data_IF_759200600432
#
_entry.id   IF_759200600432
#
_cell.length_a   1.000
_cell.length_b   1.000
_cell.length_c   1.000
_cell.angle_alpha   90.00
_cell.angle_beta   90.00
_cell.angle_gamma   90.00
#
_symmetry.space_group_name_H-M   'P 1'
#
loop_
_entity.id
_entity.type
_entity.pdbx_description
1 polymer ?
#
# COMPACT_ATOMS: atom_id res chain seq x y z
N UNK A 1 22.43 -23.58 20.95
CA UNK A 1 22.02 -25.22 21.86
C UNK A 1 21.33 -25.18 23.32
N UNK A 2 21.44 -24.06 24.22
CA UNK A 2 19.94 -24.06 24.84
C UNK A 2 18.27 -24.14 24.41
N UNK A 3 18.69 -23.19 23.43
CA UNK A 3 17.13 -22.84 22.98
C UNK A 3 16.63 -24.07 22.06
N UNK A 4 17.68 -25.13 21.18
CA UNK A 4 17.34 -26.36 20.78
C UNK A 4 16.83 -27.34 21.86
N UNK A 5 17.86 -27.62 22.86
CA UNK A 5 17.18 -28.42 23.78
C UNK A 5 15.94 -28.01 24.63
N UNK A 6 15.62 -27.15 24.38
CA UNK A 6 14.43 -26.52 25.48
C UNK A 6 13.25 -26.91 24.62
N UNK A 7 13.46 -26.64 23.48
CA UNK A 7 12.52 -26.89 22.23
C UNK A 7 12.24 -28.30 21.86
N UNK A 8 12.91 -28.85 21.50
CA UNK A 8 13.29 -30.63 21.49
C UNK A 8 12.63 -31.13 22.65
N UNK A 9 12.77 -30.48 24.24
CA UNK A 9 11.93 -31.32 25.08
C UNK A 9 11.09 -30.95 24.85
N UNK A 10 10.72 -29.37 25.06
CA UNK A 10 8.89 -28.88 24.41
C UNK A 10 8.04 -29.66 23.47
N UNK A 11 8.87 -29.90 22.13
CA UNK A 11 8.28 -30.30 20.92
C UNK A 11 8.28 -32.07 21.70
N UNK A 12 8.62 -32.83 22.60
CA UNK A 12 8.65 -34.33 22.75
C UNK A 12 7.09 -34.60 23.74
N UNK A 13 7.17 -33.02 24.84
CA UNK A 13 6.41 -33.25 25.78
C UNK A 13 4.88 -32.46 24.92
N UNK A 14 4.52 -32.46 23.61
CA UNK A 14 3.35 -31.49 22.96
C UNK A 14 3.34 -32.82 21.97
N UNK A 15 4.51 -33.45 21.31
CA UNK A 15 3.76 -34.55 20.66
C UNK A 15 2.68 -35.26 21.04
N UNK A 16 2.11 -35.55 19.74
CA UNK A 16 0.95 -35.97 20.01
C UNK A 16 -0.34 -35.61 20.91
N UNK A 17 -0.22 -34.75 21.04
CA UNK A 17 -1.51 -33.89 21.34
C UNK A 17 -2.00 -32.49 20.62
N UNK A 18 -2.98 -32.55 20.76
CA UNK A 18 -2.97 -31.36 20.08
C UNK A 18 -3.19 -29.62 20.71
N UNK A 19 -1.84 -29.59 20.37
CA UNK A 19 -1.33 -28.06 21.03
C UNK A 19 -0.43 -27.38 19.50
N UNK A 20 -0.34 -25.76 20.01
CA UNK A 20 -0.14 -24.97 18.68
C UNK A 20 1.11 -24.29 20.01
N UNK A 21 2.19 -24.11 19.29
CA UNK A 21 3.13 -23.25 19.83
C UNK A 21 2.82 -22.16 18.82
N UNK A 22 3.16 -21.11 19.88
CA UNK A 22 3.32 -19.21 18.92
C UNK A 22 4.75 -18.98 19.89
N UNK A 23 5.93 -18.45 18.73
CA UNK A 23 6.81 -17.75 19.21
C UNK A 23 6.53 -16.51 18.72
N UNK A 24 6.49 -15.30 19.00
CA UNK A 24 6.17 -14.22 18.94
C UNK A 24 7.04 -13.03 19.12
N UNK A 25 7.80 -12.44 17.82
CA UNK A 25 9.02 -11.52 18.04
C UNK A 25 8.97 -10.80 16.38
N UNK A 26 9.54 -9.30 17.00
CA UNK A 26 9.88 -8.19 15.70
C UNK A 26 10.66 -8.96 15.19
N UNK A 27 10.66 -8.57 13.89
CA UNK A 27 11.83 -9.10 12.70
C UNK A 27 13.10 -7.76 13.24
N UNK A 28 13.15 -6.93 11.94
CA UNK A 28 14.43 -6.07 11.51
C UNK A 28 13.58 -4.76 12.06
N UNK A 29 14.61 -3.91 13.11
CA UNK A 29 14.41 -2.55 14.06
C UNK A 29 15.01 -1.85 13.30
N UNK A 30 14.34 -0.58 13.03
CA UNK A 30 14.27 0.75 12.96
C UNK A 30 15.35 0.88 11.29
N UNK A 31 15.42 -0.09 10.31
CA UNK A 31 15.92 0.31 8.80
C UNK A 31 15.50 0.97 8.31
N UNK A 32 15.49 1.18 7.00
CA UNK A 32 14.80 1.82 5.73
C UNK A 32 13.54 0.63 5.91
N UNK A 33 12.44 1.22 4.95
CA UNK A 33 11.71 -0.02 4.62
C UNK A 33 12.41 -0.66 3.43
N UNK A 34 12.90 -0.66 2.71
CA UNK A 34 13.47 -1.37 1.76
C UNK A 34 15.02 -2.11 2.59
N UNK A 35 15.25 -1.85 3.53
CA UNK A 35 16.55 -2.57 4.13
C UNK A 35 15.62 -3.47 5.13
N UNK A 36 14.71 -3.29 5.57
CA UNK A 36 14.09 -4.17 6.49
C UNK A 36 13.34 -5.62 5.31
N UNK A 37 12.83 -4.66 4.28
CA UNK A 37 12.36 -6.12 3.17
C UNK A 37 13.60 -7.37 3.08
N UNK A 38 14.62 -6.50 2.96
CA UNK A 38 16.13 -7.07 2.57
C UNK A 38 16.79 -8.28 3.62
N UNK A 39 16.32 -7.54 5.09
CA UNK A 39 17.05 -8.09 6.45
C UNK A 39 15.70 -9.12 6.30
N UNK A 40 14.53 -9.06 5.99
CA UNK A 40 13.48 -9.97 7.49
C UNK A 40 12.78 -10.81 6.14
N UNK A 41 13.16 -10.87 4.98
CA UNK A 41 12.70 -11.65 3.68
C UNK A 41 13.33 -13.28 4.02
N UNK A 42 15.06 -13.06 3.79
CA UNK A 42 15.68 -14.42 4.55
C UNK A 42 15.94 -14.49 5.72
N UNK A 43 15.12 -13.89 6.76
CA UNK A 43 15.25 -14.65 8.23
C UNK A 43 13.86 -15.70 7.88
N UNK A 44 12.41 -14.67 7.64
CA UNK A 44 11.65 -15.74 7.23
C UNK A 44 11.67 -16.86 6.71
N UNK A 45 12.51 -16.76 5.32
CA UNK A 45 12.84 -17.97 4.42
C UNK A 45 13.66 -19.14 5.06
N UNK A 46 14.54 -18.48 6.04
CA UNK A 46 15.57 -19.88 6.95
C UNK A 46 14.52 -20.18 8.17
N UNK A 47 13.48 -19.62 8.94
CA UNK A 47 12.62 -19.93 9.74
C UNK A 47 12.24 -21.07 9.00
N UNK A 48 11.21 -20.93 7.51
CA UNK A 48 10.75 -22.21 7.12
C UNK A 48 11.37 -23.04 6.67
N UNK A 49 12.72 -23.13 7.19
CA UNK A 49 13.47 -24.29 6.70
C UNK A 49 13.58 -25.43 7.92
N UNK A 50 13.07 -24.99 8.85
CA UNK A 50 13.39 -25.99 9.85
C UNK A 50 14.71 -26.61 10.77
N UNK A 51 15.36 -24.94 10.15
CA UNK A 51 17.31 -24.82 10.71
C UNK A 51 17.48 -24.47 11.31
N UNK A 52 17.80 -24.46 12.72
CA UNK A 52 18.22 -23.18 14.16
C UNK A 52 19.61 -22.54 13.81
N UNK A 53 20.29 -23.53 12.76
CA UNK A 53 21.47 -22.83 13.10
C UNK A 53 21.38 -21.78 11.48
N UNK A 54 20.92 -22.12 10.39
CA UNK A 54 20.25 -21.35 9.51
C UNK A 54 19.72 -20.01 9.79
N UNK A 55 18.91 -20.33 10.71
CA UNK A 55 18.06 -18.82 11.15
C UNK A 55 18.58 -18.19 12.11
N UNK A 56 19.99 -18.67 12.93
CA UNK A 56 20.79 -18.25 13.20
C UNK A 56 21.41 -17.24 12.62
N UNK A 57 22.18 -17.80 11.19
CA UNK A 57 22.79 -17.11 10.60
C UNK A 57 22.02 -15.97 9.81
N UNK A 58 20.57 -16.14 9.34
CA UNK A 58 20.43 -15.16 8.53
C UNK A 58 19.84 -14.15 9.65
N UNK A 59 19.95 -14.05 11.00
CA UNK A 59 19.67 -13.21 12.09
C UNK A 59 20.90 -11.93 12.01
N UNK A 60 21.94 -12.65 12.20
CA UNK A 60 23.25 -12.14 12.58
C UNK A 60 23.61 -11.73 11.15
N UNK A 61 23.49 -12.37 10.15
CA UNK A 61 24.21 -11.57 8.68
C UNK A 61 23.74 -10.54 8.77
N UNK A 62 23.03 -9.95 8.27
CA UNK A 62 22.50 -8.45 8.20
C UNK A 62 23.51 -7.60 9.73
N UNK A 63 23.64 -7.65 10.45
CA UNK A 63 24.71 -6.98 11.41
C UNK A 63 25.72 -6.85 11.13
N UNK A 64 26.65 -7.78 10.49
CA UNK A 64 27.63 -7.63 9.99
C UNK A 64 27.68 -6.99 8.94
N UNK A 65 26.98 -6.40 8.18
CA UNK A 65 26.67 -6.06 7.00
C UNK A 65 26.87 -3.98 7.00
N UNK A 66 26.49 -3.90 8.27
CA UNK A 66 26.71 -2.24 8.77
C UNK A 66 25.35 -1.33 8.09
N UNK A 67 24.29 -2.31 7.88
CA UNK A 67 23.56 -1.51 7.42
C UNK A 67 23.04 -0.54 8.24
N UNK A 68 22.11 0.72 7.54
CA UNK A 68 21.98 2.24 8.50
C UNK A 68 21.11 2.14 9.47
N UNK A 69 20.69 2.47 10.33
CA UNK A 69 20.19 2.20 12.02
C UNK A 69 19.67 0.76 11.96
N UNK A 70 20.24 -0.50 11.50
CA UNK A 70 19.71 -1.79 11.90
C UNK A 70 19.97 -1.99 13.09
N UNK A 71 19.30 -2.07 14.37
CA UNK A 71 18.99 -2.48 15.66
C UNK A 71 19.64 -3.90 15.88
N UNK A 72 18.33 -4.54 15.42
CA UNK A 72 18.45 -6.02 15.36
C UNK A 72 18.02 -6.55 13.94
N UNK A 73 18.05 -8.00 13.99
CA UNK A 73 17.15 -8.97 12.57
C UNK A 73 16.27 -9.51 13.33
N UNK A 74 15.99 -9.65 14.44
CA UNK A 74 14.65 -10.03 15.08
C UNK A 74 15.17 -10.61 16.49
N UNK A 75 13.76 -9.33 17.54
CA UNK A 75 14.66 -9.33 18.98
C UNK A 75 13.88 -10.51 20.01
N UNK A 76 13.46 -11.23 19.09
CA UNK A 76 12.97 -12.90 20.11
C UNK A 76 14.18 -14.15 18.97
N UNK A 77 14.95 -14.18 18.68
CA UNK A 77 16.08 -15.03 18.19
C UNK A 77 15.45 -16.13 19.33
N UNK A 78 15.95 -16.38 20.61
CA UNK A 78 15.78 -17.55 21.52
C UNK A 78 14.57 -17.51 21.58
N UNK A 79 13.37 -17.30 21.46
CA UNK A 79 11.53 -18.06 21.19
C UNK A 79 11.59 -18.63 19.62
N UNK A 80 12.39 -18.05 18.87
CA UNK A 80 12.07 -18.38 17.21
C UNK A 80 13.06 -19.46 17.21
N UNK A 81 14.42 -19.79 17.80
CA UNK A 81 15.44 -20.91 17.65
C UNK A 81 14.19 -22.20 18.40
N UNK A 82 13.73 -21.73 19.58
CA UNK A 82 13.14 -22.62 20.15
C UNK A 82 12.01 -23.43 19.84
N UNK A 83 11.33 -22.17 19.17
CA UNK A 83 9.56 -23.13 18.58
C UNK A 83 9.68 -23.57 16.95
N UNK A 84 11.32 -23.25 16.21
CA UNK A 84 11.83 -24.16 14.93
C UNK A 84 12.15 -25.51 15.53
N UNK A 85 13.00 -24.71 16.33
CA UNK A 85 13.41 -26.57 17.14
C UNK A 85 12.36 -28.07 18.27
N UNK A 86 11.40 -27.16 18.01
CA UNK A 86 10.18 -27.87 19.25
C UNK A 86 9.11 -28.32 17.60
N UNK A 87 9.03 -27.33 16.87
CA UNK A 87 7.99 -27.85 15.43
C UNK A 87 8.49 -29.00 14.94
N UNK A 88 10.42 -29.11 14.70
CA UNK A 88 10.84 -30.09 14.14
C UNK A 88 11.42 -31.45 14.97
N UNK A 89 10.92 -31.15 16.24
CA UNK A 89 10.74 -32.40 17.06
C UNK A 89 9.47 -33.09 17.19
N UNK A 90 8.12 -32.15 16.97
CA UNK A 90 6.43 -32.22 17.04
C UNK A 90 6.43 -33.38 15.19
N UNK A 91 8.05 -33.33 14.58
CA UNK A 91 7.44 -34.30 13.43
C UNK A 91 7.33 -33.14 11.84
N UNK A 92 7.33 -31.62 12.12
CA UNK A 92 7.19 -30.83 10.73
C UNK A 92 8.38 -30.78 10.00
N UNK A 93 8.02 -30.87 8.75
CA UNK A 93 8.69 -31.11 7.69
C UNK A 93 9.12 -29.68 7.01
N UNK A 94 8.36 -28.63 7.20
CA UNK A 94 9.00 -27.26 6.50
C UNK A 94 7.95 -26.56 7.15
N UNK A 95 8.27 -25.30 6.28
CA UNK A 95 7.07 -24.20 6.83
C UNK A 95 6.65 -23.39 5.66
N UNK A 96 6.02 -22.47 5.38
CA UNK A 96 5.21 -21.58 4.64
C UNK A 96 5.84 -20.38 5.30
N UNK A 97 6.03 -19.22 4.82
CA UNK A 97 5.83 -18.04 5.22
C UNK A 97 4.29 -17.12 4.29
N UNK A 98 3.49 -16.99 5.42
CA UNK A 98 2.50 -16.73 5.65
C UNK A 98 1.75 -15.30 5.45
N UNK A 99 2.78 -14.29 5.74
CA UNK A 99 2.61 -13.20 5.37
C UNK A 99 4.07 -12.36 5.95
N UNK A 100 4.56 -11.08 5.32
CA UNK A 100 5.00 -10.40 5.74
C UNK A 100 4.31 -9.05 5.48
N UNK A 101 4.40 -8.24 6.30
CA UNK A 101 4.82 -6.82 6.47
C UNK A 101 5.72 -6.30 7.73
N UNK A 102 5.94 -4.27 7.44
CA UNK A 102 6.63 -3.88 8.15
C UNK A 102 5.63 -2.33 8.47
N UNK A 103 6.12 -1.48 9.67
CA UNK A 103 5.68 -0.28 9.99
C UNK A 103 5.44 0.42 9.06
N UNK A 104 6.43 0.92 8.02
CA UNK A 104 6.12 1.32 6.80
C UNK A 104 5.40 1.41 5.67
N UNK A 105 4.20 0.22 5.91
CA UNK A 105 3.34 -0.77 5.07
C UNK A 105 2.01 0.16 5.20
N UNK A 106 1.90 1.16 6.26
CA UNK A 106 0.89 1.63 6.38
C UNK A 106 0.97 3.22 5.79
N UNK A 107 -0.77 3.44 5.30
CA UNK A 107 -1.16 4.61 4.42
C UNK A 107 -0.09 5.79 5.57
N UNK A 108 -0.14 5.39 6.54
CA UNK A 108 0.84 7.15 7.31
C UNK A 108 1.94 6.61 7.90
N UNK A 109 2.51 6.03 7.47
CA UNK A 109 3.96 5.27 8.19
C UNK A 109 5.29 6.06 7.74
N UNK A 110 6.07 6.20 8.30
CA UNK A 110 7.33 6.70 8.17
C UNK A 110 8.03 5.73 7.96
N UNK A 111 8.28 5.88 6.20
CA UNK A 111 9.23 4.47 5.75
C UNK A 111 10.71 4.38 6.17
N UNK A 112 11.69 5.46 6.79
CA UNK A 112 12.95 5.75 6.98
C UNK A 112 13.31 5.21 7.67
N UNK A 113 12.28 4.63 9.13
CA UNK A 113 12.29 4.22 9.99
C UNK A 113 11.26 3.22 10.69
N UNK A 114 11.46 1.60 10.55
CA UNK A 114 10.36 0.62 10.50
C UNK A 114 10.82 -0.44 11.14
N UNK A 115 10.00 -1.17 12.12
CA UNK A 115 10.21 -2.66 12.11
C UNK A 115 9.42 -3.45 11.77
N UNK A 116 9.78 -4.42 11.03
CA UNK A 116 9.01 -6.11 10.58
C UNK A 116 8.74 -6.79 11.33
N UNK A 117 7.33 -7.12 10.61
CA UNK A 117 7.06 -7.95 11.43
C UNK A 117 6.40 -9.63 10.01
N UNK A 118 6.51 -10.55 10.96
CA UNK A 118 6.05 -11.78 9.62
C UNK A 118 5.52 -13.13 10.65
N UNK A 119 4.78 -13.64 9.84
CA UNK A 119 4.45 -14.92 10.14
C UNK A 119 4.78 -16.02 9.55
N UNK A 120 5.39 -16.75 9.87
CA UNK A 120 5.77 -18.63 8.84
C UNK A 120 4.86 -19.80 10.27
N UNK A 121 4.32 -20.77 9.23
CA UNK A 121 3.23 -21.45 9.66
C UNK A 121 4.41 -23.15 9.48
N UNK A 122 4.79 -23.64 10.64
CA UNK A 122 5.54 -24.86 10.54
C UNK A 122 4.46 -25.92 10.32
N UNK A 123 4.86 -26.77 9.67
CA UNK A 123 3.50 -27.93 9.37
C UNK A 123 4.55 -29.25 8.97
N UNK A 124 3.51 -30.69 9.47
CA UNK A 124 3.99 -31.74 8.39
C UNK A 124 3.78 -31.91 6.90
N UNK A 125 2.63 -31.55 6.61
CA UNK A 125 2.32 -30.84 5.03
C UNK A 125 2.80 -29.73 4.45
N UNK A 126 3.75 -29.51 4.49
CA UNK A 126 4.64 -28.10 3.96
C UNK A 126 4.29 -28.16 2.26
N UNK A 127 3.39 -27.11 2.33
CA UNK A 127 3.13 -26.88 0.90
C UNK A 127 4.27 -26.61 -0.03
N UNK A 128 4.23 -27.03 -0.99
CA UNK A 128 5.18 -26.64 -2.23
C UNK A 128 4.98 -25.09 -2.79
N UNK A 129 5.88 -24.60 -3.13
CA UNK A 129 5.78 -22.82 -3.58
C UNK A 129 4.15 -22.68 -4.00
N UNK A 130 3.36 -22.23 -4.34
CA UNK A 130 1.86 -22.25 -5.69
C UNK A 130 2.43 -20.86 -5.46
N UNK A 131 3.07 -20.70 -6.94
CA UNK A 131 3.25 -20.13 -7.65
C UNK A 131 1.63 -19.13 -7.24
N UNK A 132 1.76 -18.28 -7.10
CA UNK A 132 0.39 -17.02 -7.52
C UNK A 132 -0.02 -17.39 -8.86
N UNK A 133 -1.36 -17.87 -9.26
CA UNK A 133 -2.28 -17.68 -10.26
C UNK A 133 -2.21 -16.44 -10.44
N UNK A 134 -1.18 -16.10 -12.01
CA UNK A 134 -1.47 -14.80 -12.12
C UNK A 134 -3.24 -14.31 -12.39
N UNK A 135 -3.43 -13.62 -12.06
CA UNK A 135 -4.78 -13.04 -12.51
C UNK A 135 -4.32 -12.53 -13.64
N UNK A 136 -5.75 -13.67 -14.91
CA UNK A 136 -5.81 -13.23 -16.40
C UNK A 136 -6.34 -11.52 -16.56
N UNK A 137 -6.25 -10.59 -15.98
CA UNK A 137 -6.62 -9.46 -16.39
C UNK A 137 -5.64 -8.55 -16.92
N UNK A 138 -5.87 -7.41 -18.08
CA UNK A 138 -4.51 -6.69 -18.25
C UNK A 138 -4.23 -5.51 -17.12
N UNK A 139 -3.12 -5.65 -16.57
CA UNK A 139 -2.56 -4.86 -15.51
C UNK A 139 -3.32 -3.74 -15.41
N UNK A 140 -4.02 -2.86 -16.52
CA UNK A 140 -4.33 -1.58 -16.54
C UNK A 140 -5.80 -1.55 -16.33
N UNK A 141 -6.99 -1.93 -15.81
CA UNK A 141 -7.84 -2.19 -15.99
C UNK A 141 -8.78 -2.57 -14.32
N UNK A 142 -9.36 -1.31 -13.81
CA UNK A 142 -9.91 -1.89 -12.61
C UNK A 142 -11.27 -2.49 -12.68
N UNK A 143 -10.84 -4.14 -12.21
CA UNK A 143 -12.44 -4.67 -12.47
C UNK A 143 -13.99 -3.95 -11.39
N UNK A 144 -14.94 -4.39 -11.62
CA UNK A 144 -15.79 -4.66 -10.45
C UNK A 144 -15.47 -4.60 -8.58
N UNK A 145 -14.62 -5.92 -8.80
CA UNK A 145 -14.04 -6.51 -7.63
C UNK A 145 -13.26 -5.24 -7.10
N UNK A 146 -12.50 -5.35 -7.89
CA UNK A 146 -11.04 -4.25 -7.71
C UNK A 146 -11.50 -2.80 -7.11
N UNK A 147 -13.00 -1.82 -7.76
CA UNK A 147 -13.58 -0.92 -7.02
C UNK A 147 -14.55 -1.12 -5.76
N UNK A 148 -15.10 -2.08 -5.60
CA UNK A 148 -15.38 -2.54 -4.39
C UNK A 148 -14.46 -2.85 -3.29
N UNK A 149 -13.19 -3.11 -3.45
CA UNK A 149 -12.25 -3.68 -2.49
C UNK A 149 -11.91 -2.31 -2.09
N UNK A 150 -11.27 -1.52 -2.65
CA UNK A 150 -11.01 -0.34 -2.54
C UNK A 150 -12.21 0.42 -1.86
N UNK A 151 -13.44 0.90 -2.33
CA UNK A 151 -14.17 1.55 -1.23
C UNK A 151 -14.41 1.23 -0.07
N UNK A 152 -14.58 -0.34 0.11
CA UNK A 152 -14.58 -1.13 1.75
C UNK A 152 -12.92 -0.80 2.33
N UNK A 153 -11.74 -0.26 1.48
CA UNK A 153 -10.64 -0.55 2.22
C UNK A 153 -10.86 1.20 2.69
N UNK A 154 -11.25 2.35 1.62
CA UNK A 154 -11.39 3.79 2.13
C UNK A 154 -12.01 3.69 3.73
N UNK A 155 -13.47 3.30 3.35
CA UNK A 155 -13.94 3.05 4.63
C UNK A 155 -13.87 2.61 6.03
N UNK A 156 -13.16 0.84 5.63
CA UNK A 156 -12.44 0.78 6.94
C UNK A 156 -11.48 0.96 7.60
N UNK A 157 -10.54 1.78 6.76
CA UNK A 157 -9.61 2.76 7.49
C UNK A 157 -9.60 3.98 8.25
N UNK A 158 -11.08 4.88 7.38
CA UNK A 158 -11.33 5.92 8.24
C UNK A 158 -12.05 5.31 9.59
N UNK A 159 -13.07 4.31 9.69
CA UNK A 159 -13.85 3.98 10.44
C UNK A 159 -12.49 3.29 11.64
N UNK A 160 -11.88 2.58 11.25
CA UNK A 160 -10.85 1.88 12.21
C UNK A 160 -9.87 3.36 13.04
N UNK A 161 -9.03 4.14 12.32
CA UNK A 161 -8.72 5.00 12.55
C UNK A 161 -9.63 6.03 13.89
N UNK A 162 -10.56 6.38 13.33
CA UNK A 162 -11.30 7.23 14.49
C UNK A 162 -11.75 6.37 15.93
N UNK A 163 -11.79 5.05 15.40
CA UNK A 163 -12.20 4.21 16.73
C UNK A 163 -10.74 3.46 17.71
N UNK A 164 -9.94 3.54 16.83
CA UNK A 164 -8.66 3.12 17.08
C UNK A 164 -7.12 3.85 17.06
N UNK A 165 -7.42 4.47 16.47
CA UNK A 165 -6.06 4.87 15.89
C UNK A 165 -5.14 4.25 15.09
N UNK A 166 -5.79 3.41 14.33
CA UNK A 166 -4.32 2.12 13.68
C UNK A 166 -5.91 2.23 12.53
N UNK A 167 -4.79 2.00 11.31
CA UNK A 167 -5.25 1.85 9.98
C UNK A 167 -5.10 0.10 9.60
N UNK A 168 -5.64 -0.30 8.67
CA UNK A 168 -5.79 -1.64 8.57
C UNK A 168 -4.28 -1.71 7.25
N UNK A 169 -3.98 -2.61 6.53
CA UNK A 169 -2.98 -2.95 5.86
C UNK A 169 -3.48 -2.82 4.53
N UNK A 170 -2.98 -2.64 3.72
CA UNK A 170 -3.66 -2.35 2.21
C UNK A 170 -2.97 -3.68 1.69
N UNK A 171 -3.54 -4.88 1.36
CA UNK A 171 -3.37 -5.89 1.11
C UNK A 171 -4.49 -7.12 0.44
N UNK A 172 -4.11 -8.29 -0.44
CA UNK A 172 -4.89 -8.99 -1.25
C UNK A 172 -5.56 -8.16 -2.30
N UNK A 173 -4.94 -7.36 -2.87
CA UNK A 173 -5.55 -6.72 -3.94
C UNK A 173 -5.03 -7.56 -5.51
N UNK A 174 -5.68 -7.15 -6.65
CA UNK A 174 -5.17 -7.68 -7.73
C UNK A 174 -3.97 -6.62 -8.08
N UNK A 175 -3.20 -7.33 -9.51
CA UNK A 175 -2.04 -6.37 -9.97
C UNK A 175 -2.31 -4.85 -10.40
N UNK A 176 -3.58 -5.09 -11.03
CA UNK A 176 -3.77 -3.49 -11.27
C UNK A 176 -4.48 -2.37 -10.35
N UNK A 177 -4.50 -2.78 -8.76
CA UNK A 177 -4.55 -1.78 -7.93
C UNK A 177 -3.16 -1.41 -6.62
N UNK A 178 -2.06 -2.53 -7.14
CA UNK A 178 -0.78 -2.83 -7.07
C UNK A 178 -0.23 -1.28 -7.94
N UNK A 179 -0.48 -1.10 -9.20
CA UNK A 179 -0.06 0.17 -9.90
C UNK A 179 -0.11 1.00 -9.32
N UNK A 180 0.78 2.18 -9.39
CA UNK A 180 1.15 3.80 -9.31
C UNK A 180 0.24 4.21 -9.56
N UNK A 181 -0.85 5.29 -9.11
CA UNK A 181 -1.86 5.64 -9.65
C UNK A 181 -2.44 6.57 -8.72
N UNK A 182 -2.55 7.90 -9.35
CA UNK A 182 -3.01 9.00 -8.73
C UNK A 182 -4.73 8.94 -8.37
N UNK A 183 -4.91 9.16 -7.10
CA UNK A 183 -6.54 9.23 -6.76
C UNK A 183 -6.91 9.95 -6.03
N UNK A 184 -8.41 10.65 -5.86
CA UNK A 184 -8.85 11.16 -4.96
C UNK A 184 -10.02 10.64 -4.47
N UNK A 185 -9.76 11.10 -3.14
CA UNK A 185 -11.04 10.49 -2.09
C UNK A 185 -11.94 11.64 -1.84
N UNK A 186 -13.47 11.08 -1.83
CA UNK A 186 -14.47 12.57 -1.97
C UNK A 186 -14.99 11.62 -0.88
N UNK A 187 -15.55 12.53 0.13
CA UNK A 187 -16.59 11.60 1.10
C UNK A 187 -17.88 12.73 1.01
N UNK A 188 -19.16 12.40 0.95
CA UNK A 188 -20.01 13.45 0.58
C UNK A 188 -21.00 12.86 1.76
N UNK A 189 -21.90 13.83 2.52
CA UNK A 189 -22.89 13.57 3.51
C UNK A 189 -24.11 14.02 3.08
N UNK A 190 -25.06 13.43 3.12
CA UNK A 190 -26.43 13.18 2.36
C UNK A 190 -26.50 14.00 0.63
N UNK A 191 -25.18 13.83 0.40
CA UNK A 191 -25.13 13.87 -1.18
C UNK A 191 -24.15 15.39 -1.45
N UNK A 192 -23.83 16.19 0.01
CA UNK A 192 -23.26 16.85 -0.02
C UNK A 192 -21.39 16.68 0.22
N UNK A 193 -20.60 17.58 -0.57
CA UNK A 193 -19.05 17.70 0.23
C UNK A 193 -18.67 17.88 1.40
N UNK A 194 -18.35 16.59 2.18
CA UNK A 194 -17.90 17.10 3.62
C UNK A 194 -16.36 16.47 3.72
N UNK A 195 -15.70 16.47 2.52
CA UNK A 195 -13.96 16.24 2.45
C UNK A 195 -13.38 15.74 1.06
N UNK A 196 -12.67 16.70 0.90
CA UNK A 196 -12.15 15.79 -0.94
C UNK A 196 -10.37 16.32 -0.58
N UNK A 197 -9.29 15.10 -0.51
CA UNK A 197 -8.35 15.31 -0.73
C UNK A 197 -7.77 13.97 -1.68
N UNK A 198 -6.67 14.12 -2.62
CA UNK A 198 -6.17 13.34 -3.29
C UNK A 198 -4.75 13.48 -3.79
N UNK A 199 -4.18 12.51 -4.58
CA UNK A 199 -2.61 12.90 -4.87
C UNK A 199 -2.84 12.70 -6.56
N UNK A 200 -2.12 13.29 -7.39
CA UNK A 200 -2.08 13.39 -8.58
C UNK A 200 -1.15 12.22 -9.55
N UNK A 201 0.23 12.76 -8.87
CA UNK A 201 1.61 12.14 -9.05
C UNK A 201 1.55 10.89 -7.37
N UNK A 202 1.25 10.00 -7.76
CA UNK A 202 1.44 8.71 -7.06
C UNK A 202 3.00 8.32 -6.35
N UNK A 203 2.95 8.70 -5.13
CA UNK A 203 4.07 8.58 -4.07
C UNK A 203 4.09 7.05 -3.64
N UNK A 204 2.84 6.19 -4.16
CA UNK A 204 2.73 4.87 -3.72
C UNK A 204 1.70 4.12 -4.44
N UNK A 205 1.78 2.98 -4.36
CA UNK A 205 0.45 1.76 -5.01
C UNK A 205 -1.09 2.44 -4.70
N UNK A 206 -1.57 2.18 -5.61
CA UNK A 206 -3.21 2.82 -5.49
C UNK A 206 -3.91 2.56 -4.36
N UNK A 207 -3.43 0.99 -3.66
CA UNK A 207 -4.00 0.81 -2.36
C UNK A 207 -3.64 0.93 -1.27
N UNK A 208 -2.55 1.42 -1.46
CA UNK A 208 -1.48 2.03 -0.12
C UNK A 208 -2.30 3.92 0.01
N UNK A 209 -2.55 4.65 -1.43
CA UNK A 209 -2.73 5.70 -1.59
C UNK A 209 -4.20 6.11 -1.05
N UNK A 210 -4.76 5.30 -1.53
CA UNK A 210 -6.72 5.24 -1.20
C UNK A 210 -6.88 5.71 0.20
N UNK A 211 -5.66 4.33 0.77
CA UNK A 211 -5.79 4.03 2.64
C UNK A 211 -5.55 5.82 3.05
N UNK A 212 -4.40 6.36 3.04
CA UNK A 212 -3.93 7.40 3.05
C UNK A 212 -5.18 8.58 2.51
N UNK A 213 -5.23 8.90 1.66
CA UNK A 213 -6.37 9.61 0.83
C UNK A 213 -7.38 9.79 1.91
N UNK A 214 -7.90 8.69 1.91
CA UNK A 214 -9.27 8.57 2.88
C UNK A 214 -9.21 9.36 4.61
N UNK A 215 -7.98 8.73 4.81
CA UNK A 215 -7.55 9.64 6.35
C UNK A 215 -7.76 11.25 6.02
N UNK A 216 -7.12 12.02 4.58
CA UNK A 216 -6.87 13.46 4.80
C UNK A 216 -7.97 13.79 4.30
N UNK A 217 -8.88 12.99 3.43
CA UNK A 217 -10.25 13.80 3.64
C UNK A 217 -11.03 13.52 4.46
N UNK A 218 -11.07 12.84 5.73
CA UNK A 218 -11.69 12.65 6.38
C UNK A 218 -10.85 13.27 7.51
N UNK A 219 -9.89 13.72 8.03
CA UNK A 219 -9.18 14.64 9.16
C UNK A 219 -8.76 16.17 8.85
N UNK A 220 -8.39 15.89 7.30
CA UNK A 220 -7.57 17.38 6.88
C UNK A 220 -7.92 18.32 5.60
N UNK A 221 -9.33 17.86 5.63
CA UNK A 221 -9.61 19.03 4.40
C UNK A 221 -10.12 20.36 5.39
N UNK A 222 -9.14 21.29 5.21
CA UNK A 222 -8.97 23.08 5.74
C UNK A 222 -10.89 23.08 6.06
N UNK A 223 -11.07 23.07 4.32
CA UNK A 223 -12.87 23.52 4.32
C UNK A 223 -13.41 23.06 5.92
N UNK A 224 -13.33 21.98 6.40
CA UNK A 224 -13.90 21.20 7.23
C UNK A 224 -13.53 20.77 8.20
N UNK A 225 -14.44 20.62 9.40
CA UNK A 225 -14.01 20.13 10.85
C UNK A 225 -13.92 18.22 10.64
N UNK A 226 -12.67 18.34 11.14
CA UNK A 226 -12.57 16.47 10.96
C UNK A 226 -13.81 15.55 11.35
N UNK A 227 -14.37 14.36 10.16
CA UNK A 227 -15.24 14.20 10.26
C UNK A 227 -15.20 13.10 11.87
N UNK A 228 -16.43 12.93 12.24
CA UNK A 228 -16.46 12.29 13.65
C UNK A 228 -17.08 10.51 13.64
N UNK A 229 -17.14 9.63 13.89
CA UNK A 229 -17.65 8.32 13.77
C UNK A 229 -19.00 8.22 13.66
N UNK A 230 -19.82 9.28 14.36
CA UNK A 230 -21.28 9.37 14.17
C UNK A 230 -21.59 9.72 12.93
N UNK A 231 -20.75 10.50 12.05
CA UNK A 231 -21.14 10.76 10.69
C UNK A 231 -20.61 9.72 9.69
N UNK A 232 -20.16 8.70 10.44
CA UNK A 232 -19.37 7.54 8.92
C UNK A 232 -20.92 7.23 8.41
N UNK A 233 -21.84 6.87 9.57
CA UNK A 233 -23.39 6.28 9.22
C UNK A 233 -23.96 7.20 7.89
N UNK A 234 -23.73 8.28 7.72
CA UNK A 234 -24.39 9.34 6.94
C UNK A 234 -23.61 9.40 5.72
N UNK A 235 -22.04 8.96 5.75
CA UNK A 235 -21.06 9.58 4.76
C UNK A 235 -21.38 8.55 3.55
N UNK A 236 -21.26 8.62 2.07
CA UNK A 236 -21.01 8.43 0.82
C UNK A 236 -19.71 8.74 0.94
N UNK A 237 -18.94 7.25 0.09
CA UNK A 237 -17.53 7.29 -0.15
C UNK A 237 -17.41 7.21 -1.88
N UNK A 238 -16.72 8.08 -2.26
CA UNK A 238 -16.34 8.41 -4.00
C UNK A 238 -14.78 8.35 -4.22
N UNK A 239 -14.58 7.63 -5.05
CA UNK A 239 -13.25 7.38 -5.04
C UNK A 239 -13.12 7.68 -6.92
N UNK A 240 -12.15 8.55 -7.13
CA UNK A 240 -11.66 9.05 -8.43
C UNK A 240 -10.39 8.61 -8.86
N UNK A 241 -9.92 7.79 -9.39
CA UNK A 241 -8.60 6.81 -9.78
C UNK A 241 -8.28 7.32 -11.07
N UNK A 242 -7.03 7.83 -11.14
CA UNK A 242 -6.53 8.77 -12.17
C UNK A 242 -6.22 7.43 -13.18
N UNK A 243 -6.20 7.49 -14.67
CA UNK A 243 -5.11 6.05 -15.21
C UNK A 243 -3.81 6.71 -15.00
N UNK A 244 -2.78 6.30 -15.32
CA UNK A 244 -1.41 6.77 -16.10
C UNK A 244 -1.57 7.69 -16.48
N UNK A 245 -0.38 7.98 -16.76
CA UNK A 245 -0.53 9.34 -17.55
C UNK A 245 0.02 8.84 -18.90
N UNK A 246 -0.61 9.41 -19.96
CA UNK A 246 0.10 9.23 -21.47
C UNK A 246 0.57 10.46 -22.08
N UNK A 247 1.66 10.55 -22.30
CA UNK A 247 2.54 11.38 -23.04
C UNK A 247 1.89 11.64 -24.95
N UNK A 248 1.38 12.43 -24.95
CA UNK A 248 0.46 12.83 -26.20
C UNK A 248 1.47 14.00 -27.60
N UNK A 249 1.44 13.80 -28.44
CA UNK A 249 2.41 13.92 -29.16
C UNK A 249 1.54 15.42 -29.60
N UNK A 250 0.30 16.32 -29.47
CA UNK A 250 0.03 17.08 -29.39
C UNK A 250 -1.13 17.82 -28.84
N UNK A 251 -1.29 19.07 -28.99
CA UNK A 251 -2.47 19.56 -28.00
C UNK A 251 -3.78 18.75 -28.74
N UNK A 252 -3.73 19.07 -29.96
CA UNK A 252 -4.72 18.35 -30.70
C UNK A 252 -5.26 16.83 -30.51
N UNK A 253 -4.52 16.00 -29.62
CA UNK A 253 -4.64 14.57 -29.30
C UNK A 253 -5.56 15.29 -27.68
N UNK A 254 -5.63 16.55 -27.21
CA UNK A 254 -6.21 16.20 -25.78
C UNK A 254 -7.88 16.87 -26.41
N UNK A 255 -8.65 15.43 -25.77
CA UNK A 255 -10.16 15.62 -25.54
C UNK A 255 -10.54 16.75 -24.43
N UNK A 256 -11.31 17.51 -24.59
CA UNK A 256 -11.77 18.19 -23.89
C UNK A 256 -13.33 17.61 -23.00
N UNK A 257 -13.19 17.22 -21.61
CA UNK A 257 -13.50 17.13 -20.75
C UNK A 257 -13.58 15.47 -21.05
N UNK A 258 -12.66 14.98 -21.18
CA UNK A 258 -12.82 13.28 -20.97
C UNK A 258 -11.04 13.61 -20.37
N UNK A 259 -10.12 14.26 -20.51
CA UNK A 259 -8.74 13.79 -20.55
C UNK A 259 -8.53 15.27 -18.96
N UNK A 260 -7.76 14.96 -18.62
CA UNK A 260 -6.97 15.73 -17.44
C UNK A 260 -5.44 16.08 -18.01
N UNK A 261 -5.15 16.99 -18.20
CA UNK A 261 -4.03 17.51 -19.03
C UNK A 261 -2.90 18.06 -17.53
N UNK A 262 -1.70 17.32 -17.68
CA UNK A 262 -0.56 17.84 -16.97
C UNK A 262 0.41 18.70 -18.89
N UNK A 263 0.31 19.84 -18.53
CA UNK A 263 1.29 20.71 -19.34
C UNK A 263 2.70 21.22 -18.74
N UNK A 264 3.98 20.56 -19.19
CA UNK A 264 5.34 21.00 -18.64
C UNK A 264 6.09 21.44 -20.12
N UNK A 265 6.95 22.56 -19.52
CA UNK A 265 7.34 23.69 -19.92
C UNK A 265 8.73 23.87 -19.42
N UNK A 266 10.04 22.70 -19.65
CA UNK A 266 11.34 23.13 -19.17
C UNK A 266 10.82 23.07 -17.61
N UNK A 267 11.36 23.78 -16.26
CA UNK A 267 10.53 23.56 -15.12
C UNK A 267 9.52 24.36 -14.64
N UNK A 268 8.92 24.98 -15.19
CA UNK A 268 7.67 25.22 -15.39
C UNK A 268 6.30 23.77 -15.52
N UNK A 269 5.44 23.38 -14.60
CA UNK A 269 4.65 22.73 -15.32
C UNK A 269 2.91 22.80 -14.38
N UNK A 270 1.75 22.78 -14.60
CA UNK A 270 0.51 22.81 -14.45
C UNK A 270 -0.13 21.67 -14.74
N UNK A 271 -1.27 21.43 -13.83
CA UNK A 271 -2.27 20.50 -14.50
C UNK A 271 -4.15 20.59 -14.05
N UNK A 272 -4.40 19.96 -14.98
CA UNK A 272 -6.21 19.85 -14.55
C UNK A 272 -6.85 18.75 -15.12
N UNK A 273 -7.70 18.54 -14.18
CA UNK A 273 -8.98 17.60 -14.00
C UNK A 273 -9.28 17.44 -15.11
N UNK A 274 -9.60 16.81 -15.72
CA UNK A 274 -10.79 16.32 -16.98
C UNK A 274 -11.95 17.65 -17.06
N UNK A 275 -12.68 17.29 -15.60
CA UNK A 275 -13.82 18.03 -15.66
C UNK A 275 -13.86 20.03 -15.54
N UNK A 276 -12.53 20.39 -15.09
CA UNK A 276 -12.55 21.91 -14.89
C UNK A 276 -12.57 22.19 -16.17
N UNK A 277 -12.22 22.06 -17.40
CA UNK A 277 -12.57 22.80 -18.41
C UNK A 277 -13.90 22.61 -19.21
N UNK A 278 -14.65 21.54 -18.88
CA UNK A 278 -15.94 21.82 -18.77
C UNK A 278 -16.76 22.21 -17.63
N UNK A 279 -16.66 22.20 -16.45
CA UNK A 279 -17.48 23.23 -15.48
C UNK A 279 -16.87 24.77 -15.83
N UNK A 280 -16.02 25.32 -16.78
CA UNK A 280 -15.68 26.43 -16.60
C UNK A 280 -16.54 27.12 -18.52
N UNK A 281 -16.66 26.08 -19.17
CA UNK A 281 -17.22 26.44 -20.34
C UNK A 281 -15.89 26.50 -21.38
N UNK A 282 -15.30 26.31 -20.75
CA UNK A 282 -13.49 26.27 -21.67
C UNK A 282 -13.66 25.66 -22.91
N UNK A 283 -13.13 26.27 -24.03
CA UNK A 283 -12.13 25.93 -25.59
C UNK A 283 -10.94 25.02 -25.01
N UNK A 284 -10.79 23.78 -25.62
CA UNK A 284 -9.06 23.17 -25.55
C UNK A 284 -8.02 24.47 -25.62
N UNK A 285 -8.03 25.86 -26.09
CA UNK A 285 -7.22 26.37 -26.15
C UNK A 285 -6.87 27.26 -25.19
N UNK A 286 -8.68 27.87 -24.63
CA UNK A 286 -8.65 28.50 -23.47
C UNK A 286 -8.22 27.85 -22.24
N UNK A 287 -8.39 26.23 -22.14
CA UNK A 287 -7.99 25.31 -21.15
C UNK A 287 -6.26 25.51 -21.08
N UNK A 288 -5.36 25.58 -22.14
CA UNK A 288 -4.32 25.60 -22.28
C UNK A 288 -3.49 26.54 -21.86
N UNK A 289 -4.57 27.90 -21.77
CA UNK A 289 -3.70 29.14 -21.94
C UNK A 289 -3.83 29.25 -20.59
N UNK A 290 -5.27 28.90 -19.80
CA UNK A 290 -4.97 28.57 -18.25
C UNK A 290 -3.93 27.40 -17.55
N UNK A 291 -3.50 26.52 -18.00
CA UNK A 291 -2.44 25.47 -17.45
C UNK A 291 -0.91 26.82 -17.84
N UNK A 292 -0.87 27.61 -19.16
CA UNK A 292 0.01 28.14 -19.10
C UNK A 292 0.34 29.26 -17.83
N UNK A 293 -0.99 30.01 -17.38
CA UNK A 293 -0.76 30.81 -16.39
C UNK A 293 -0.87 29.85 -15.21
N UNK A 294 -1.28 29.24 -14.70
CA UNK A 294 -1.22 28.08 -13.62
C UNK A 294 0.20 27.92 -13.77
N UNK A 295 1.21 27.63 -14.53
CA UNK A 295 2.53 27.24 -14.75
C UNK A 295 3.00 28.32 -14.63
N UNK A 296 2.91 29.71 -14.27
CA UNK A 296 3.58 31.18 -14.49
C UNK A 296 4.04 31.08 -15.53
N UNK A 297 3.68 30.32 -17.15
CA UNK A 297 3.51 31.03 -17.94
C UNK A 297 2.83 32.19 -18.70
N UNK A 298 3.25 33.00 -19.60
CA UNK A 298 2.25 33.46 -20.60
C UNK A 298 1.60 32.66 -21.48
N UNK A 299 0.38 33.25 -21.26
CA UNK A 299 -0.55 32.62 -22.73
C UNK A 299 -0.36 32.15 -23.99
N UNK A 300 -0.17 31.40 -24.79
CA UNK A 300 -0.07 30.77 -26.21
C UNK A 300 1.58 30.35 -25.72
N UNK A 301 2.33 30.43 -24.56
CA UNK A 301 3.28 29.38 -24.26
C UNK A 301 3.15 27.80 -24.85
N UNK A 302 2.25 27.68 -24.58
CA UNK A 302 2.19 26.05 -25.38
C UNK A 302 2.28 25.55 -26.36
N UNK A 303 2.09 26.75 -27.23
CA UNK A 303 1.82 26.51 -28.77
C UNK A 303 3.27 26.00 -29.15
N UNK A 304 4.84 25.65 -28.14
CA UNK A 304 6.49 25.82 -28.39
C UNK A 304 6.65 25.75 -27.53
N UNK A 305 7.43 24.03 -27.93
CA UNK A 305 8.17 23.31 -26.35
C UNK A 305 7.44 23.11 -25.50
N UNK A 306 6.31 22.92 -25.35
CA UNK A 306 5.20 22.15 -24.18
C UNK A 306 5.41 20.95 -24.83
N UNK A 307 5.47 20.05 -23.28
CA UNK A 307 5.22 18.79 -23.47
C UNK A 307 3.87 18.51 -22.40
N UNK A 308 3.17 17.62 -23.22
CA UNK A 308 1.36 17.03 -23.03
C UNK A 308 1.24 15.75 -22.54
N UNK A 309 1.14 15.64 -21.18
CA UNK A 309 0.63 14.07 -21.01
C UNK A 309 -1.08 14.41 -20.53
N UNK A 310 -1.75 13.33 -20.77
CA UNK A 310 -3.47 12.82 -20.22
C UNK A 310 -3.44 11.86 -19.60
N UNK A 311 -4.55 12.25 -18.93
CA UNK A 311 -4.71 11.35 -17.75
C UNK A 311 -6.65 11.21 -18.06
N UNK A 312 -7.59 10.16 -17.36
CA UNK A 312 -8.48 9.84 -17.42
C UNK A 312 -8.41 9.86 -15.46
N UNK A 313 -10.20 10.11 -15.07
CA UNK A 313 -10.61 10.03 -13.98
C UNK A 313 -11.71 8.59 -14.08
N UNK A 314 -11.19 7.51 -13.33
CA UNK A 314 -12.26 6.34 -13.37
C UNK A 314 -12.96 6.87 -12.01
N UNK A 315 -13.96 7.33 -12.05
CA UNK A 315 -15.23 7.82 -10.75
C UNK A 315 -15.76 6.44 -10.49
N UNK A 316 -15.77 5.98 -9.23
CA UNK A 316 -17.10 5.31 -8.82
C UNK A 316 -17.56 5.91 -7.25
N UNK A 317 -18.17 5.05 -6.81
CA UNK A 317 -19.41 5.76 -5.42
C UNK A 317 -19.65 4.13 -4.87
N UNK A 318 -19.71 4.17 -3.34
CA UNK A 318 -20.54 3.15 -2.67
C UNK A 318 -21.73 2.45 -3.27
N UNK A 319 -22.90 3.26 -3.27
CA UNK A 319 -24.32 3.21 -3.89
C UNK A 319 -24.10 2.37 -5.08
N UNK A 320 -23.24 2.36 -5.80
CA UNK A 320 -23.25 1.23 -7.07
C UNK A 320 -22.81 -0.25 -6.49
N UNK A 321 -22.39 -0.39 -5.44
CA UNK A 321 -22.35 -1.92 -4.85
C UNK A 321 -22.95 -2.23 -3.62
N UNK A 322 -24.09 -1.18 -3.39
CA UNK A 322 -24.84 -1.80 -2.05
C UNK A 322 -25.75 -2.70 -2.42
#
# INVERSE_FOLDING_TARGET
>A
RLCERFGQALGKVLKGKNALIVASSDLSHYPSHADAVAVDIPILTAIATLDPQRVQEAIKAPMNKGIANLHTGACGEGPILTAVAAAKAMGAKGGKVVSYANSGDIAIGDRSRVVGYGAVALTVDAPQPEAAKPSSGTADELQPGDKKALLALARKTITRYLTTETVPLARGFSPAVQEYRGVFVTLKKFGNLRGCIGRLIPEAPLGQLVGAMAIQSALNDNRFRPVTIAEMKEIEIELSVLTPMKTVPGAEDIVVGRDGVLLQKGRAGAVFLPQVATEQGWSREEMLNQLCLKAGLAKDSWRTGAEFQTFQAIVFHESEFK
#
